data_IF_176454348864
#
_entry.id   IF_176454348864
#
_cell.length_a   1.000
_cell.length_b   1.000
_cell.length_c   1.000
_cell.angle_alpha   90.00
_cell.angle_beta   90.00
_cell.angle_gamma   90.00
#
_symmetry.space_group_name_H-M   'P 1'
#
loop_
_entity.id
_entity.type
_entity.pdbx_description
1 polymer ?
#
# COMPACT_ATOMS: atom_id res chain seq x y z
N UNK A 1 -28.47 30.63 -97.37
CA UNK A 1 -28.03 29.44 -97.51
C UNK A 1 -29.36 28.72 -96.36
N UNK A 2 -30.07 28.07 -96.77
CA UNK A 2 -31.23 27.60 -96.59
C UNK A 2 -31.73 27.09 -94.87
N UNK A 3 -32.92 26.66 -94.54
CA UNK A 3 -33.29 26.71 -93.06
C UNK A 3 -33.61 25.77 -91.99
N UNK A 4 -33.66 25.66 -91.22
CA UNK A 4 -34.25 24.12 -90.19
C UNK A 4 -35.42 24.66 -89.34
N UNK A 5 -36.74 23.77 -89.61
CA UNK A 5 -37.85 23.52 -89.25
C UNK A 5 -38.22 23.12 -87.96
N UNK A 6 -39.42 23.48 -87.14
CA UNK A 6 -40.16 22.65 -85.87
C UNK A 6 -39.98 23.68 -84.34
N UNK A 7 -41.49 23.02 -84.30
CA UNK A 7 -42.55 22.10 -84.13
C UNK A 7 -43.64 22.52 -83.33
N UNK A 8 -44.76 22.35 -83.56
CA UNK A 8 -46.30 22.56 -82.46
C UNK A 8 -46.01 22.17 -81.20
N UNK A 9 -46.47 22.85 -80.28
CA UNK A 9 -47.02 21.74 -79.09
C UNK A 9 -48.06 22.68 -78.29
N UNK A 10 -49.36 21.47 -78.03
CA UNK A 10 -50.65 22.15 -77.79
C UNK A 10 -50.29 22.50 -76.00
N UNK A 11 -50.79 23.62 -76.45
CA UNK A 11 -51.87 23.57 -74.32
C UNK A 11 -53.08 22.97 -74.10
N UNK A 12 -52.73 21.92 -72.83
CA UNK A 12 -54.22 20.96 -72.26
C UNK A 12 -54.13 22.31 -70.87
N UNK A 13 -54.97 22.87 -70.20
CA UNK A 13 -55.09 23.08 -69.47
C UNK A 13 -55.57 22.10 -68.30
N UNK A 14 -54.84 22.10 -66.94
CA UNK A 14 -55.16 21.24 -65.44
C UNK A 14 -56.08 22.19 -64.91
N UNK A 15 -57.23 21.75 -64.62
CA UNK A 15 -58.17 22.45 -63.94
C UNK A 15 -57.47 22.04 -62.63
N UNK A 16 -57.49 22.97 -61.63
CA UNK A 16 -56.94 23.15 -60.59
C UNK A 16 -57.85 22.83 -59.62
N UNK A 17 -57.60 21.35 -58.74
CA UNK A 17 -58.35 21.17 -57.76
C UNK A 17 -57.24 21.38 -56.73
N UNK A 18 -58.28 22.35 -55.15
CA UNK A 18 -57.39 22.89 -54.51
C UNK A 18 -57.15 21.21 -53.66
N UNK A 19 -55.94 21.38 -53.53
CA UNK A 19 -55.13 20.78 -52.30
C UNK A 19 -55.35 21.86 -51.11
N UNK A 20 -56.09 21.39 -50.34
CA UNK A 20 -56.51 21.79 -49.26
C UNK A 20 -54.81 21.87 -48.27
N UNK A 21 -54.00 22.91 -48.49
CA UNK A 21 -52.72 22.67 -47.38
C UNK A 21 -53.23 22.96 -46.05
N UNK A 22 -52.84 21.81 -46.05
CA UNK A 22 -53.27 21.69 -44.43
C UNK A 22 -51.91 21.73 -43.91
N UNK A 23 -51.30 22.98 -43.98
CA UNK A 23 -50.31 23.64 -43.33
C UNK A 23 -50.40 22.66 -41.60
N UNK A 24 -49.04 21.55 -42.10
CA UNK A 24 -48.54 21.14 -40.73
C UNK A 24 -48.12 21.94 -39.77
N UNK A 25 -48.53 22.79 -39.09
CA UNK A 25 -48.00 23.85 -38.75
C UNK A 25 -46.90 23.10 -38.02
N UNK A 26 -45.36 23.48 -38.20
CA UNK A 26 -44.15 22.98 -37.46
C UNK A 26 -44.33 22.97 -35.96
N UNK A 27 -43.90 21.98 -34.94
CA UNK A 27 -44.40 21.87 -33.82
C UNK A 27 -43.42 23.31 -33.17
N UNK A 28 -44.57 23.97 -32.03
CA UNK A 28 -43.51 24.44 -32.00
C UNK A 28 -42.30 24.70 -30.91
N UNK A 29 -41.75 25.66 -30.45
CA UNK A 29 -40.66 25.50 -29.15
C UNK A 29 -41.33 26.76 -28.32
N UNK A 30 -41.82 26.06 -27.12
CA UNK A 30 -42.66 26.72 -26.21
C UNK A 30 -41.63 27.47 -25.47
N UNK A 31 -41.20 27.01 -24.91
CA UNK A 31 -39.59 27.94 -23.93
C UNK A 31 -38.76 28.51 -24.18
N UNK A 32 -38.43 28.41 -25.74
CA UNK A 32 -37.19 28.62 -26.37
C UNK A 32 -35.43 28.15 -26.20
N UNK A 33 -35.61 27.25 -26.07
CA UNK A 33 -34.24 26.13 -25.91
C UNK A 33 -33.88 26.02 -26.99
N UNK A 34 -34.41 26.04 -28.30
CA UNK A 34 -33.85 25.51 -29.43
C UNK A 34 -34.48 23.84 -29.89
N UNK A 35 -35.28 23.18 -28.90
CA UNK A 35 -35.75 21.79 -29.01
C UNK A 35 -37.35 22.44 -29.45
N UNK A 36 -38.13 21.52 -30.37
CA UNK A 36 -39.75 21.53 -31.02
C UNK A 36 -40.28 20.66 -29.82
N UNK A 37 -41.56 20.87 -29.77
CA UNK A 37 -42.87 20.11 -28.80
C UNK A 37 -42.55 18.30 -29.22
N UNK A 38 -41.83 17.98 -30.28
CA UNK A 38 -41.91 16.70 -31.03
C UNK A 38 -40.61 16.15 -30.30
N UNK A 39 -39.12 16.53 -29.96
CA UNK A 39 -38.39 16.15 -29.56
C UNK A 39 -38.11 16.32 -27.94
N UNK A 40 -38.44 17.45 -27.78
CA UNK A 40 -38.63 18.32 -26.29
C UNK A 40 -39.69 17.15 -25.72
N UNK A 41 -38.65 16.75 -23.80
CA UNK A 41 -39.57 16.01 -23.05
C UNK A 41 -40.24 16.91 -22.07
N UNK A 42 -39.87 18.26 -22.40
CA UNK A 42 -40.72 18.86 -20.99
C UNK A 42 -40.64 20.91 -22.45
N UNK A 43 -41.45 20.94 -22.59
CA UNK A 43 -41.60 22.19 -23.43
C UNK A 43 -42.11 23.37 -22.92
N UNK A 44 -42.38 23.16 -21.66
CA UNK A 44 -42.41 24.33 -20.60
C UNK A 44 -41.39 24.89 -19.92
N UNK A 45 -40.02 24.00 -20.09
CA UNK A 45 -39.02 24.45 -19.19
C UNK A 45 -37.73 24.21 -19.97
N UNK A 46 -37.05 25.50 -20.50
CA UNK A 46 -35.67 25.62 -21.15
C UNK A 46 -34.40 25.17 -20.47
N UNK A 47 -34.66 24.23 -19.55
CA UNK A 47 -33.61 23.71 -19.01
C UNK A 47 -33.48 22.12 -19.31
N UNK A 48 -34.96 21.54 -19.97
CA UNK A 48 -34.95 20.11 -20.68
C UNK A 48 -34.96 20.11 -22.32
N UNK A 49 -33.96 19.52 -22.63
CA UNK A 49 -34.00 19.11 -23.43
C UNK A 49 -33.11 18.40 -24.42
N UNK A 50 -33.55 17.91 -25.36
CA UNK A 50 -32.07 16.69 -25.76
C UNK A 50 -30.73 17.14 -26.19
N UNK A 51 -29.81 16.29 -25.33
CA UNK A 51 -28.76 17.44 -25.17
C UNK A 51 -28.10 18.44 -24.28
N UNK A 52 -29.07 18.39 -23.55
CA UNK A 52 -28.56 19.18 -21.97
C UNK A 52 -28.06 18.76 -20.92
N UNK A 53 -27.65 19.45 -20.07
CA UNK A 53 -26.41 18.88 -18.95
C UNK A 53 -27.69 18.30 -18.05
N UNK A 54 -27.64 17.01 -17.45
CA UNK A 54 -28.41 16.51 -15.98
C UNK A 54 -28.05 17.52 -14.89
N UNK A 55 -28.92 17.76 -14.08
CA UNK A 55 -29.10 18.03 -13.09
C UNK A 55 -29.25 17.26 -11.98
N UNK A 56 -29.30 17.50 -10.70
CA UNK A 56 -29.73 16.39 -9.75
C UNK A 56 -31.48 16.77 -9.25
N UNK A 57 -32.16 16.91 -10.36
CA UNK A 57 -34.00 17.57 -9.59
C UNK A 57 -34.73 16.21 -10.24
N UNK A 58 -34.07 15.21 -10.23
CA UNK A 58 -35.00 14.07 -10.57
C UNK A 58 -35.84 14.57 -12.02
N UNK A 59 -35.08 15.44 -12.71
CA UNK A 59 -35.72 15.09 -13.99
C UNK A 59 -34.74 14.50 -15.47
N UNK A 60 -35.33 14.26 -16.19
CA UNK A 60 -34.52 13.67 -17.61
C UNK A 60 -34.25 15.15 -18.49
N UNK A 61 -33.11 15.54 -17.97
CA UNK A 61 -32.63 16.88 -18.38
C UNK A 61 -32.78 16.97 -20.23
N UNK A 62 -32.11 15.80 -20.56
CA UNK A 62 -31.45 15.08 -21.75
C UNK A 62 -32.16 14.80 -22.85
N UNK A 63 -33.35 14.20 -21.93
CA UNK A 63 -34.73 13.73 -23.05
C UNK A 63 -34.04 12.11 -23.63
N UNK A 64 -33.23 11.75 -22.76
CA UNK A 64 -32.60 10.48 -23.39
C UNK A 64 -33.10 9.46 -22.58
N UNK A 65 -34.35 9.38 -21.83
CA UNK A 65 -34.99 8.54 -21.08
C UNK A 65 -34.99 8.06 -19.68
N UNK A 66 -33.34 8.67 -19.83
CA UNK A 66 -32.76 8.31 -18.43
C UNK A 66 -32.84 9.54 -17.43
N UNK A 67 -32.54 9.49 -15.99
CA UNK A 67 -32.74 10.66 -15.14
C UNK A 67 -31.41 10.62 -14.36
N UNK A 68 -31.41 11.86 -14.18
CA UNK A 68 -29.95 12.36 -13.47
C UNK A 68 -28.67 11.40 -13.84
N UNK A 69 -28.00 10.98 -14.71
CA UNK A 69 -26.96 9.82 -15.25
C UNK A 69 -25.52 10.76 -15.72
N UNK A 70 -25.91 12.10 -15.69
CA UNK A 70 -24.52 12.72 -16.10
C UNK A 70 -24.62 13.82 -14.94
N UNK A 71 -25.04 13.69 -13.50
CA UNK A 71 -24.83 14.16 -12.18
C UNK A 71 -24.74 13.16 -11.13
N UNK A 72 -24.80 11.58 -11.57
CA UNK A 72 -24.48 10.64 -10.48
C UNK A 72 -22.98 10.91 -10.08
N UNK A 73 -22.51 10.50 -9.08
CA UNK A 73 -21.36 10.80 -8.12
C UNK A 73 -21.49 9.12 -7.94
N UNK A 74 -19.85 8.80 -7.46
CA UNK A 74 -20.22 7.02 -6.69
C UNK A 74 -19.78 7.46 -5.40
N UNK A 75 -20.49 7.10 -4.27
CA UNK A 75 -20.35 6.84 -3.02
C UNK A 75 -20.10 5.41 -2.29
N UNK A 76 -19.13 5.57 -1.54
CA UNK A 76 -18.52 4.27 -0.47
C UNK A 76 -18.86 4.14 0.59
N UNK A 77 -19.81 2.97 1.11
CA UNK A 77 -20.21 2.96 2.51
C UNK A 77 -19.08 3.24 3.17
N UNK A 78 -19.24 3.71 4.72
CA UNK A 78 -18.61 4.16 5.49
C UNK A 78 -19.14 3.99 6.83
N UNK A 79 -19.19 2.55 7.22
CA UNK A 79 -19.91 1.80 8.37
C UNK A 79 -19.51 2.33 9.72
N UNK A 80 -17.86 2.49 9.76
CA UNK A 80 -17.40 2.52 11.25
C UNK A 80 -17.41 4.11 11.44
N UNK A 81 -17.49 4.70 10.47
CA UNK A 81 -17.38 6.65 10.49
C UNK A 81 -16.30 6.88 10.81
N UNK A 82 -15.50 6.96 10.18
CA UNK A 82 -13.93 7.44 10.26
C UNK A 82 -13.65 8.28 8.57
N UNK A 83 -14.87 8.70 7.96
CA UNK A 83 -14.53 9.45 6.55
C UNK A 83 -14.12 8.63 5.69
N UNK A 84 -13.83 7.36 5.67
CA UNK A 84 -12.91 6.57 4.52
C UNK A 84 -14.19 5.38 4.37
N UNK A 85 -13.84 5.25 2.48
CA UNK A 85 -15.21 4.12 2.14
C UNK A 85 -14.87 2.91 1.90
N UNK A 86 -15.48 2.18 2.13
CA UNK A 86 -15.07 0.60 1.34
C UNK A 86 -14.97 0.45 -0.11
N UNK A 87 -14.25 0.33 -0.57
CA UNK A 87 -14.12 0.17 -2.01
C UNK A 87 -14.89 -1.11 -2.50
N UNK A 88 -15.57 -2.09 -1.73
CA UNK A 88 -16.38 -2.91 -2.28
C UNK A 88 -17.55 -2.82 -2.09
N UNK A 89 -18.14 -1.84 -1.10
CA UNK A 89 -19.22 -1.30 -1.42
C UNK A 89 -19.48 0.30 -1.40
N UNK A 90 -19.93 0.41 -2.92
CA UNK A 90 -20.17 1.30 -3.96
C UNK A 90 -22.11 1.58 -4.07
N UNK A 91 -21.87 2.93 -4.01
CA UNK A 91 -23.23 3.22 -4.60
C UNK A 91 -23.08 4.40 -5.95
N UNK A 92 -23.98 4.81 -6.70
CA UNK A 92 -24.31 6.02 -7.14
C UNK A 92 -25.79 6.82 -6.95
N UNK A 93 -25.27 8.08 -6.36
CA UNK A 93 -26.19 9.04 -6.32
C UNK A 93 -25.63 10.40 -6.70
N UNK A 94 -26.75 11.69 -6.29
CA UNK A 94 -26.00 13.15 -7.14
C UNK A 94 -25.80 13.65 -5.43
N UNK A 95 -25.92 13.05 -4.37
CA UNK A 95 -25.91 13.67 -2.79
C UNK A 95 -25.27 12.05 -1.92
N UNK A 96 -24.46 12.53 -0.99
CA UNK A 96 -23.89 11.35 0.01
C UNK A 96 -24.45 10.72 0.38
N UNK A 97 -25.37 9.06 -0.01
CA UNK A 97 -26.15 8.49 1.05
C UNK A 97 -25.65 8.58 2.76
N UNK A 98 -26.28 8.84 3.65
CA UNK A 98 -26.33 8.55 4.89
C UNK A 98 -25.34 7.66 5.40
N UNK A 99 -24.50 7.67 5.72
CA UNK A 99 -23.05 6.88 6.12
C UNK A 99 -22.45 6.24 4.56
N UNK A 100 -22.17 7.40 3.92
CA UNK A 100 -21.21 7.12 2.82
C UNK A 100 -20.30 8.42 2.38
N UNK A 101 -19.16 8.08 2.20
CA UNK A 101 -18.24 8.79 1.30
C UNK A 101 -17.78 9.31 0.02
N UNK A 102 -17.20 9.96 -0.68
CA UNK A 102 -16.45 9.37 -2.29
C UNK A 102 -15.64 9.39 -2.53
N UNK A 103 -14.19 8.59 -1.40
CA UNK A 103 -13.33 7.94 -1.37
C UNK A 103 -13.67 6.38 -1.48
N UNK A 104 -12.83 5.75 -1.84
CA UNK A 104 -12.61 4.37 -1.64
C UNK A 104 -11.09 3.51 -1.34
N UNK A 105 -10.81 4.36 -0.18
CA UNK A 105 -9.54 3.66 0.42
C UNK A 105 -9.24 2.99 1.88
N UNK A 106 -10.85 2.68 2.25
CA UNK A 106 -10.57 1.72 3.53
C UNK A 106 -10.25 0.36 3.32
N UNK A 107 -9.55 0.22 4.47
CA UNK A 107 -8.95 -1.17 4.24
C UNK A 107 -9.94 -2.59 5.22
N UNK A 108 -10.64 -1.94 5.74
CA UNK A 108 -11.29 -2.20 6.77
C UNK A 108 -12.80 -1.56 8.18
N UNK A 109 -13.71 -1.24 6.99
CA UNK A 109 -15.02 -0.46 7.02
C UNK A 109 -15.78 -1.02 8.55
N UNK A 110 -14.94 -1.72 8.97
CA UNK A 110 -15.71 -2.32 10.33
C UNK A 110 -15.01 -1.65 11.94
N UNK A 111 -13.76 -0.92 11.47
CA UNK A 111 -13.06 -0.81 12.70
C UNK A 111 -12.61 0.63 12.17
N UNK A 112 -12.78 1.81 13.04
CA UNK A 112 -12.60 3.71 12.76
C UNK A 112 -10.93 3.51 13.18
N UNK A 113 -10.08 2.65 13.52
CA UNK A 113 -8.76 2.86 14.16
C UNK A 113 -7.87 1.80 12.76
N UNK A 114 -8.84 1.49 11.30
CA UNK A 114 -7.99 1.25 10.44
C UNK A 114 -8.46 1.75 8.89
N UNK A 115 -7.52 2.82 8.82
CA UNK A 115 -7.44 3.77 7.73
C UNK A 115 -6.51 4.71 7.43
N UNK A 116 -6.55 5.13 6.07
CA UNK A 116 -5.17 4.99 5.41
C UNK A 116 -4.96 6.74 6.27
N UNK A 117 -3.41 6.30 6.63
CA UNK A 117 -2.44 7.08 7.57
C UNK A 117 -2.85 6.97 9.03
N UNK A 118 -3.42 5.86 9.31
CA UNK A 118 -3.74 5.56 10.75
C UNK A 118 -2.31 5.23 11.25
N UNK A 119 -2.38 5.03 12.85
CA UNK A 119 -1.66 4.40 13.54
C UNK A 119 -0.63 3.31 14.20
N UNK A 120 0.02 2.55 13.14
CA UNK A 120 0.28 1.09 13.53
C UNK A 120 0.46 0.94 14.66
N UNK A 121 -0.22 -0.39 15.18
CA UNK A 121 0.13 -0.65 16.09
C UNK A 121 0.27 -2.86 15.93
N UNK A 122 1.06 -2.97 16.92
CA UNK A 122 2.03 -4.47 16.39
C UNK A 122 0.47 -5.59 16.56
N UNK A 123 -0.50 -5.60 15.72
CA UNK A 123 -1.68 -6.80 15.71
C UNK A 123 -1.74 -7.13 14.88
N UNK A 124 -0.59 -7.48 14.01
CA UNK A 124 -0.57 -7.94 12.92
C UNK A 124 -1.60 -7.47 11.63
N UNK A 125 -2.13 -6.58 11.61
CA UNK A 125 -3.09 -6.29 10.98
C UNK A 125 -2.29 -4.84 10.55
N UNK A 126 -2.63 -4.37 8.90
CA UNK A 126 -2.12 -2.98 8.05
C UNK A 126 -3.19 -2.06 8.95
N UNK A 127 -2.99 -1.40 9.89
CA UNK A 127 -4.05 -0.21 10.38
C UNK A 127 -4.06 1.24 9.68
N UNK A 128 -2.86 1.04 8.91
CA UNK A 128 -2.37 2.67 7.74
C UNK A 128 -2.68 2.42 6.49
N UNK A 129 -3.15 0.97 5.92
CA UNK A 129 -3.82 0.76 4.39
C UNK A 129 -3.01 0.68 3.57
N UNK A 130 -1.62 1.33 4.30
CA UNK A 130 -0.28 1.31 3.35
C UNK A 130 -0.18 -0.03 2.38
N UNK A 131 -0.87 -1.62 2.58
CA UNK A 131 -0.49 -2.48 2.33
C UNK A 131 0.89 -3.20 2.82
N UNK A 132 1.37 -2.69 3.92
CA UNK A 132 2.39 -3.30 5.14
C UNK A 132 1.81 -3.28 6.16
N UNK A 133 2.69 -4.20 7.02
CA UNK A 133 1.87 -4.69 8.42
C UNK A 133 2.94 -4.23 9.56
N UNK A 134 2.87 -3.87 10.25
CA UNK A 134 3.48 -3.63 11.58
C UNK A 134 3.99 -2.90 11.34
N UNK A 135 4.23 -1.91 10.56
CA UNK A 135 5.83 -0.75 9.71
C UNK A 135 5.93 0.31 11.44
N UNK A 136 6.92 0.57 10.67
CA UNK A 136 7.28 1.71 12.23
C UNK A 136 7.15 1.79 13.12
N UNK A 137 6.56 -0.14 14.33
CA UNK A 137 6.82 -0.25 15.40
C UNK A 137 7.05 -1.37 15.24
N UNK A 138 7.46 -1.85 14.61
CA UNK A 138 8.46 -3.34 14.40
C UNK A 138 10.14 -2.77 15.22
N UNK A 139 10.90 -3.71 15.96
CA UNK A 139 12.08 -3.37 16.68
C UNK A 139 12.49 -4.31 16.15
N UNK A 140 14.41 -3.95 15.88
CA UNK A 140 15.33 -4.70 15.58
C UNK A 140 15.52 -5.58 16.78
N UNK A 141 15.36 -7.12 16.39
CA UNK A 141 16.43 -8.08 17.90
C UNK A 141 17.21 -9.13 17.04
N UNK A 142 18.15 -9.99 17.83
CA UNK A 142 18.70 -10.94 17.19
C UNK A 142 17.97 -12.46 17.50
N UNK A 143 18.28 -13.40 16.42
CA UNK A 143 18.09 -14.54 16.99
C UNK A 143 18.77 -14.61 17.52
N UNK A 144 18.65 -15.44 18.86
CA UNK A 144 18.98 -16.02 19.46
C UNK A 144 18.86 -17.70 19.96
N UNK A 145 19.76 -18.23 19.82
CA UNK A 145 19.31 -19.95 19.29
C UNK A 145 19.66 -20.63 20.45
N UNK A 146 20.87 -20.80 21.43
CA UNK A 146 21.09 -21.05 22.45
C UNK A 146 20.34 -20.69 24.02
N UNK A 147 19.92 -18.88 23.89
CA UNK A 147 19.55 -18.21 24.69
C UNK A 147 20.09 -17.91 26.02
N UNK A 148 21.53 -17.39 25.56
CA UNK A 148 21.94 -16.66 26.41
C UNK A 148 21.78 -15.14 26.24
N UNK A 149 21.07 -14.65 25.71
CA UNK A 149 20.59 -13.38 25.22
C UNK A 149 21.40 -12.59 24.75
N UNK A 150 22.39 -12.77 23.74
CA UNK A 150 23.15 -11.84 22.59
C UNK A 150 22.90 -13.40 21.42
N UNK A 151 22.27 -12.47 19.98
CA UNK A 151 22.53 -13.14 19.18
C UNK A 151 23.45 -12.03 18.10
N UNK A 152 23.05 -13.00 16.74
CA UNK A 152 23.56 -12.23 15.64
C UNK A 152 22.84 -11.98 14.72
N UNK A 153 21.66 -12.66 13.90
CA UNK A 153 21.37 -11.98 12.68
C UNK A 153 20.05 -11.44 13.05
N UNK A 154 19.57 -10.50 12.47
CA UNK A 154 18.88 -9.19 12.80
C UNK A 154 17.54 -9.50 12.17
N UNK A 155 16.45 -9.40 13.48
CA UNK A 155 15.07 -9.75 12.59
C UNK A 155 14.10 -9.08 13.12
N UNK A 156 13.02 -8.65 12.92
CA UNK A 156 12.09 -7.32 12.76
C UNK A 156 11.25 -7.90 13.85
N UNK A 157 10.57 -7.63 14.72
CA UNK A 157 9.37 -7.97 15.82
C UNK A 157 9.00 -7.14 16.63
N UNK A 158 8.13 -7.23 16.76
CA UNK A 158 7.49 -6.33 17.73
C UNK A 158 7.29 -6.44 19.28
N UNK A 159 8.05 -6.99 19.73
CA UNK A 159 8.64 -7.07 20.96
C UNK A 159 9.72 -8.51 21.50
N UNK A 160 10.48 -8.42 22.27
CA UNK A 160 11.39 -9.60 22.83
C UNK A 160 10.82 -10.90 23.09
N UNK A 161 10.67 -11.96 22.17
CA UNK A 161 10.02 -13.30 22.55
C UNK A 161 11.01 -14.48 22.80
N UNK A 162 10.84 -15.71 23.00
CA UNK A 162 11.51 -16.64 23.45
C UNK A 162 12.41 -17.00 21.77
N UNK A 163 13.88 -17.14 21.71
CA UNK A 163 14.52 -17.01 20.64
C UNK A 163 14.90 -15.89 20.49
N UNK A 164 14.65 -14.81 20.79
CA UNK A 164 15.30 -13.35 20.53
C UNK A 164 16.30 -12.59 21.57
N UNK A 165 17.23 -12.00 20.75
CA UNK A 165 18.25 -11.67 21.99
C UNK A 165 17.90 -9.78 21.63
N UNK A 166 18.10 -8.86 22.83
CA UNK A 166 18.13 -7.66 22.50
C UNK A 166 19.06 -7.08 22.30
N UNK A 167 20.57 -7.87 22.67
CA UNK A 167 21.62 -7.45 22.79
C UNK A 167 22.25 -8.28 21.12
N UNK A 168 23.36 -7.53 20.77
CA UNK A 168 24.04 -8.46 18.92
C UNK A 168 25.59 -9.09 19.78
N UNK A 169 26.10 -9.58 19.64
CA UNK A 169 27.15 -10.36 19.02
C UNK A 169 27.87 -11.84 19.60
N UNK A 170 26.68 -12.74 19.39
CA UNK A 170 27.21 -13.95 19.98
C UNK A 170 27.40 -14.05 18.69
N UNK A 171 28.82 -15.01 19.22
CA UNK A 171 29.75 -16.28 17.94
C UNK A 171 29.83 -17.14 18.04
N UNK A 172 28.44 -17.63 19.17
CA UNK A 172 28.39 -19.65 18.78
C UNK A 172 26.99 -19.12 19.53
N UNK A 173 26.08 -19.55 18.28
CA UNK A 173 24.42 -20.37 18.23
C UNK A 173 24.24 -21.55 18.85
N UNK A 174 24.98 -22.38 19.16
CA UNK A 174 24.70 -23.61 19.66
C UNK A 174 25.20 -23.44 21.29
N UNK A 175 25.82 -22.63 21.90
CA UNK A 175 26.54 -22.41 23.23
C UNK A 175 26.65 -21.01 23.72
N UNK A 176 25.70 -21.32 24.82
CA UNK A 176 25.24 -19.86 25.68
C UNK A 176 26.13 -19.68 26.93
N UNK A 177 27.70 -20.17 26.95
CA UNK A 177 28.50 -19.93 27.56
C UNK A 177 29.49 -19.02 26.55
N UNK A 178 29.31 -18.91 25.15
CA UNK A 178 30.12 -18.07 24.40
C UNK A 178 29.62 -16.78 23.89
N UNK A 179 30.21 -15.71 24.83
CA UNK A 179 29.14 -14.52 24.55
C UNK A 179 29.87 -13.05 25.08
N UNK A 180 29.53 -12.32 24.40
CA UNK A 180 30.02 -10.70 24.61
C UNK A 180 30.19 -10.38 26.13
N UNK A 181 31.48 -10.99 26.39
CA UNK A 181 31.87 -9.97 27.96
C UNK A 181 32.03 -11.62 28.84
N UNK A 182 31.53 -13.03 28.31
CA UNK A 182 31.76 -13.97 28.73
C UNK A 182 33.00 -14.31 29.29
N UNK A 183 33.69 -14.91 30.29
CA UNK A 183 34.69 -15.34 30.59
C UNK A 183 35.64 -16.48 30.20
N UNK A 184 36.54 -15.80 29.68
CA UNK A 184 37.62 -17.05 29.18
C UNK A 184 37.87 -17.84 29.55
N UNK A 185 38.13 -19.38 29.15
CA UNK A 185 38.81 -20.34 29.65
C UNK A 185 39.58 -21.18 28.72
N UNK A 186 40.35 -21.97 29.36
CA UNK A 186 41.87 -22.47 28.49
C UNK A 186 41.57 -23.61 27.46
N UNK A 187 40.35 -23.41 26.82
CA UNK A 187 39.62 -24.28 25.56
C UNK A 187 40.41 -23.64 24.13
N UNK A 188 41.10 -23.12 24.13
CA UNK A 188 40.98 -22.56 22.16
C UNK A 188 40.03 -22.04 21.66
N UNK A 189 38.69 -21.66 22.77
CA UNK A 189 37.91 -21.03 21.75
C UNK A 189 37.52 -19.46 22.85
N UNK A 190 37.48 -18.28 21.84
CA UNK A 190 37.02 -17.47 22.22
C UNK A 190 35.74 -17.47 22.82
N UNK A 191 35.75 -17.46 24.27
CA UNK A 191 34.76 -17.47 25.15
C UNK A 191 33.87 -16.14 25.54
N UNK A 192 34.34 -15.02 24.95
CA UNK A 192 33.88 -13.95 25.30
C UNK A 192 33.91 -12.81 24.14
N UNK A 193 33.49 -13.59 22.90
CA UNK A 193 33.56 -13.10 21.75
C UNK A 193 34.10 -11.76 21.17
N UNK A 194 34.97 -11.81 22.04
CA UNK A 194 36.22 -10.62 21.53
C UNK A 194 37.38 -10.48 20.28
N UNK A 195 37.79 -11.82 19.44
CA UNK A 195 38.29 -12.04 18.58
C UNK A 195 39.84 -12.91 18.83
N UNK A 196 39.45 -12.79 20.31
CA UNK A 196 40.96 -13.49 21.03
C UNK A 196 40.51 -14.38 21.26
N UNK A 197 41.12 -15.64 21.58
CA UNK A 197 41.04 -16.62 22.07
C UNK A 197 42.14 -17.27 23.80
N UNK A 198 41.37 -17.85 24.51
CA UNK A 198 42.05 -17.81 26.20
C UNK A 198 43.14 -16.61 26.30
N UNK A 199 42.44 -15.59 25.84
CA UNK A 199 43.25 -14.12 26.67
C UNK A 199 42.75 -14.21 28.03
N UNK A 200 43.76 -13.53 28.68
CA UNK A 200 43.70 -12.83 30.16
C UNK A 200 43.81 -14.10 30.80
N UNK A 201 43.72 -15.97 30.61
CA UNK A 201 43.85 -16.77 31.06
C UNK A 201 45.12 -17.58 31.08
N UNK A 202 45.51 -17.09 29.72
CA UNK A 202 46.94 -17.85 29.83
C UNK A 202 48.11 -17.58 30.60
N UNK A 203 49.13 -18.38 30.96
CA UNK A 203 50.25 -17.76 31.47
C UNK A 203 51.54 -18.02 31.04
N UNK A 204 52.63 -16.69 31.60
CA UNK A 204 53.49 -17.02 30.88
C UNK A 204 54.49 -18.36 31.20
N UNK A 205 55.03 -18.70 30.18
CA UNK A 205 56.09 -20.17 30.54
C UNK A 205 57.67 -19.98 29.80
N UNK A 206 58.56 -20.30 30.60
CA UNK A 206 60.28 -19.84 29.93
C UNK A 206 60.63 -20.71 29.26
N UNK A 207 61.40 -21.46 28.37
CA UNK A 207 62.39 -22.35 28.26
C UNK A 207 63.38 -22.59 28.81
N UNK A 208 63.23 -24.29 29.19
CA UNK A 208 64.12 -24.79 30.04
C UNK A 208 65.66 -25.27 29.22
N UNK A 209 66.19 -24.43 29.15
CA UNK A 209 67.35 -24.71 28.34
C UNK A 209 68.73 -26.11 29.05
N UNK A 210 67.98 -26.01 30.09
CA UNK A 210 69.31 -26.94 31.19
C UNK A 210 68.68 -28.21 31.74
N UNK A 211 67.44 -28.03 31.40
CA UNK A 211 66.15 -29.44 31.82
C UNK A 211 66.11 -28.85 33.63
N UNK A 212 66.27 -28.46 34.02
CA UNK A 212 66.65 -27.91 35.53
C UNK A 212 64.89 -28.08 36.25
N UNK A 213 64.16 -28.07 35.53
CA UNK A 213 62.62 -27.53 35.84
C UNK A 213 62.10 -26.86 36.31
N UNK A 214 62.96 -25.67 35.75
CA UNK A 214 62.87 -24.04 35.96
C UNK A 214 62.70 -22.90 34.58
N UNK A 215 61.85 -22.37 34.08
CA UNK A 215 61.65 -21.69 33.08
C UNK A 215 63.36 -20.91 32.60
N UNK A 216 64.20 -20.45 32.22
CA UNK A 216 65.00 -19.19 31.98
C UNK A 216 64.29 -17.92 31.63
N UNK A 217 65.52 -17.01 31.58
CA UNK A 217 64.79 -15.39 31.24
C UNK A 217 64.70 -15.11 30.04
N UNK A 218 64.76 -15.82 29.11
CA UNK A 218 64.90 -15.19 28.16
C UNK A 218 64.28 -15.50 26.24
N UNK A 219 63.04 -16.31 26.56
CA UNK A 219 61.88 -16.51 25.98
C UNK A 219 60.83 -17.02 26.28
N UNK A 220 59.34 -16.28 26.13
CA UNK A 220 58.64 -16.17 26.78
C UNK A 220 57.35 -16.56 25.85
N UNK A 221 57.07 -18.04 26.29
CA UNK A 221 55.48 -18.43 25.46
C UNK A 221 54.45 -18.09 26.79
N UNK A 222 53.35 -17.68 26.05
CA UNK A 222 51.87 -17.57 26.22
C UNK A 222 50.95 -18.84 26.33
N UNK A 223 50.44 -19.28 27.45
CA UNK A 223 49.80 -20.39 27.01
C UNK A 223 48.93 -21.23 28.23
N UNK A 224 48.22 -21.62 28.21
CA UNK A 224 47.55 -22.10 29.15
C UNK A 224 48.17 -23.33 30.05
N UNK A 225 48.97 -24.40 29.31
CA UNK A 225 49.76 -25.07 30.02
C UNK A 225 51.12 -24.79 29.39
N UNK A 226 51.67 -25.33 29.60
CA UNK A 226 53.65 -25.71 29.74
C UNK A 226 53.70 -26.27 28.56
N UNK A 227 53.86 -25.40 27.46
CA UNK A 227 54.45 -25.88 25.65
C UNK A 227 56.14 -26.15 25.68
N UNK A 228 55.79 -28.09 25.68
CA UNK A 228 57.54 -28.63 25.48
C UNK A 228 58.19 -28.51 26.45
N UNK A 229 59.33 -27.95 26.33
CA UNK A 229 60.67 -27.64 27.24
C UNK A 229 60.10 -26.31 27.61
N UNK A 230 59.04 -25.97 27.89
CA UNK A 230 58.54 -24.66 28.90
C UNK A 230 58.29 -24.88 30.24
N UNK A 231 58.80 -24.02 31.41
CA UNK A 231 58.34 -24.59 32.54
C UNK A 231 58.42 -22.99 33.07
N UNK A 232 57.29 -23.08 34.38
CA UNK A 232 56.82 -21.54 35.07
C UNK A 232 58.35 -21.55 35.44
N UNK A 233 58.28 -19.85 35.93
CA UNK A 233 59.38 -19.39 36.53
C UNK A 233 59.70 -19.53 38.03
N UNK A 234 60.74 -19.90 38.97
CA UNK A 234 60.84 -19.88 40.31
C UNK A 234 60.32 -19.08 41.09
#
# INVERSE_FOLDING_TARGET
>A
MLPCSRLAGTKIGATDLPVEDTAVEAPADADGDGATADLDCDDDDASVFPGAAEACDGLDNNCDGQTDEGALSTFYADADADSYGDPAASTQACVAPAGAVQNAQDCDDADAEVFPGAKETCDARDNDCDGKTDEGVLQTFYADEDRDGYGDVAVLACALTDGLAAVRGDCDDDNGARFPGAAEICDELDNDCDGLADELVESPFYQDSDNDGHGGADEVAWACAAPGVCRRRR
#
